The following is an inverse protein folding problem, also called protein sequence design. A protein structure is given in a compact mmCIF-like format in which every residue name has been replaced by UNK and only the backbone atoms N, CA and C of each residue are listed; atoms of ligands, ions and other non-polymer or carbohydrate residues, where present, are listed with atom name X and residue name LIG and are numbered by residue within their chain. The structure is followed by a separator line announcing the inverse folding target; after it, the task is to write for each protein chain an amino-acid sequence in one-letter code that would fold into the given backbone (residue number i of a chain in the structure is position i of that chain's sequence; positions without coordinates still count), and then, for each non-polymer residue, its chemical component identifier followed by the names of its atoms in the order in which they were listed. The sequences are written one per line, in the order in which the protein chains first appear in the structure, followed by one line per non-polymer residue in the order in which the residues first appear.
data_IF_736465790272
#
_entry.id   IF_736465790272
#
_cell.length_a   1.000
_cell.length_b   1.000
_cell.length_c   1.000
_cell.angle_alpha   90.00
_cell.angle_beta   90.00
_cell.angle_gamma   90.00
#
_symmetry.space_group_name_H-M   'P 1'
#
loop_
_entity.id
_entity.type
_entity.pdbx_description
1 polymer ?
#
# COMPACT_ATOMS: atom_id res chain seq x y z
N UNK A 1 40.58 -33.99 1.59
CA UNK A 1 40.52 -33.61 2.76
C UNK A 1 39.53 -32.15 2.58
N UNK A 2 38.33 -32.70 2.40
CA UNK A 2 37.25 -31.75 2.44
C UNK A 2 36.86 -30.82 3.64
N UNK A 3 37.21 -29.67 4.13
CA UNK A 3 37.07 -28.37 4.95
C UNK A 3 35.60 -28.64 5.27
N UNK A 4 35.08 -29.72 6.31
CA UNK A 4 33.70 -29.18 6.72
C UNK A 4 33.65 -27.95 7.24
N UNK A 5 32.58 -27.12 6.55
CA UNK A 5 31.76 -25.66 7.48
C UNK A 5 31.34 -26.02 8.31
N UNK A 6 31.84 -25.20 9.68
CA UNK A 6 31.53 -25.15 10.85
C UNK A 6 30.13 -24.44 10.63
N UNK A 7 29.09 -24.73 10.87
CA UNK A 7 27.64 -24.19 11.06
C UNK A 7 27.01 -23.17 12.21
N UNK A 8 28.26 -23.98 13.49
CA UNK A 8 27.94 -23.43 14.50
C UNK A 8 27.87 -22.06 15.14
N UNK A 9 27.97 -21.19 13.83
CA UNK A 9 28.43 -19.86 14.15
C UNK A 9 27.55 -18.87 13.42
N UNK A 10 26.28 -19.44 12.88
CA UNK A 10 25.22 -18.82 12.37
C UNK A 10 24.37 -18.04 13.86
N UNK A 11 24.44 -16.75 14.02
CA UNK A 11 23.91 -16.10 14.83
C UNK A 11 22.45 -16.54 14.70
N UNK A 12 21.94 -17.17 15.21
CA UNK A 12 19.89 -17.83 15.11
C UNK A 12 19.72 -16.48 15.44
N UNK A 13 19.25 -15.23 14.26
CA UNK A 13 18.36 -14.21 15.08
C UNK A 13 17.24 -14.66 15.87
N UNK A 14 17.02 -13.98 17.20
CA UNK A 14 15.70 -14.64 18.10
C UNK A 14 14.53 -14.41 17.20
N UNK A 15 13.55 -15.43 16.88
CA UNK A 15 12.11 -15.02 15.85
C UNK A 15 11.65 -13.57 16.95
N UNK A 16 11.09 -13.00 15.95
CA UNK A 16 10.42 -11.84 16.53
C UNK A 16 8.60 -11.87 16.47
N UNK A 17 7.83 -11.86 17.74
CA UNK A 17 7.23 -12.23 17.60
C UNK A 17 5.77 -11.27 18.07
N UNK A 18 4.54 -11.01 17.66
CA UNK A 18 3.48 -10.42 18.20
C UNK A 18 3.89 -10.04 19.65
N UNK A 19 3.93 -10.51 20.48
CA UNK A 19 3.80 -10.55 21.92
C UNK A 19 4.88 -9.65 22.37
N UNK A 20 6.41 -9.73 21.83
CA UNK A 20 7.19 -8.85 21.70
C UNK A 20 7.12 -7.43 21.88
N UNK A 21 5.93 -6.85 21.41
CA UNK A 21 5.65 -5.74 21.14
C UNK A 21 4.63 -5.44 22.31
N UNK A 22 4.18 -4.01 22.59
CA UNK A 22 3.01 -3.95 23.62
C UNK A 22 1.70 -4.09 23.06
N UNK A 23 0.96 -4.26 23.47
CA UNK A 23 -0.89 -4.67 23.08
C UNK A 23 -1.02 -3.26 22.32
N UNK A 24 -0.85 -2.21 22.67
CA UNK A 24 -1.12 -1.25 22.03
C UNK A 24 -0.43 -0.87 20.93
N UNK A 25 0.23 -1.31 20.38
CA UNK A 25 1.40 -1.40 19.40
C UNK A 25 0.64 -1.79 17.96
N UNK A 26 0.54 -0.84 17.03
CA UNK A 26 0.08 -1.06 15.44
C UNK A 26 0.93 -1.16 15.11
N UNK A 27 0.23 -2.71 14.17
CA UNK A 27 1.05 -3.08 12.97
C UNK A 27 0.23 -2.41 11.59
N UNK A 28 0.62 -1.96 10.48
CA UNK A 28 0.65 -1.93 9.30
C UNK A 28 1.05 -1.80 8.00
N UNK A 29 0.42 -1.27 6.92
CA UNK A 29 0.67 -1.60 5.44
C UNK A 29 0.56 -0.36 5.21
N UNK A 30 1.40 -0.04 4.48
CA UNK A 30 1.56 1.17 3.68
C UNK A 30 1.90 1.23 1.89
N UNK A 31 1.45 2.34 1.05
CA UNK A 31 1.10 2.39 -0.07
C UNK A 31 1.33 3.85 -0.54
N UNK A 32 1.12 3.95 -1.64
CA UNK A 32 1.48 5.43 -2.49
C UNK A 32 0.27 5.34 -3.74
N UNK A 33 -0.85 6.42 -4.38
CA UNK A 33 -1.65 6.41 -5.40
C UNK A 33 -0.60 6.23 -6.48
N UNK A 34 0.41 7.14 -6.98
CA UNK A 34 0.75 6.40 -8.18
C UNK A 34 1.21 4.99 -8.40
N UNK A 35 1.87 4.63 -7.07
CA UNK A 35 1.97 3.21 -7.29
C UNK A 35 1.53 2.26 -7.45
N UNK A 36 0.11 2.45 -7.10
CA UNK A 36 -0.92 1.72 -7.10
C UNK A 36 -2.20 1.77 -7.81
N UNK A 37 -2.46 2.90 -7.86
CA UNK A 37 -3.91 3.04 -8.27
C UNK A 37 -4.07 3.12 -9.72
N UNK A 38 -3.44 3.41 -10.66
CA UNK A 38 -3.61 3.59 -11.90
C UNK A 38 -4.47 4.54 -12.58
N UNK A 39 -4.68 4.49 -13.91
CA UNK A 39 -6.35 5.30 -14.36
C UNK A 39 -5.27 6.95 -14.74
N UNK A 40 -3.94 7.21 -14.89
CA UNK A 40 -3.46 8.26 -14.52
C UNK A 40 -3.42 9.22 -16.51
N UNK A 41 -3.04 8.23 -17.37
CA UNK A 41 -2.71 9.10 -17.93
C UNK A 41 -1.65 10.21 -18.49
N UNK A 42 -0.41 10.29 -19.22
CA UNK A 42 0.76 10.85 -19.22
C UNK A 42 1.82 10.48 -18.14
N UNK A 43 2.65 9.61 -17.80
CA UNK A 43 3.70 9.95 -16.99
C UNK A 43 4.87 8.47 -17.13
N UNK A 44 6.22 8.91 -17.45
CA UNK A 44 7.05 8.00 -17.52
C UNK A 44 8.16 7.41 -16.55
N UNK A 45 8.42 6.53 -16.37
CA UNK A 45 9.50 5.66 -15.61
C UNK A 45 10.38 5.92 -16.58
N UNK A 46 11.87 5.55 -15.94
CA UNK A 46 12.98 5.79 -16.34
C UNK A 46 12.89 4.34 -17.42
N UNK A 47 12.46 3.12 -17.14
CA UNK A 47 12.44 2.35 -17.65
C UNK A 47 11.41 2.09 -19.13
N UNK A 48 11.15 3.45 -19.08
CA UNK A 48 9.66 3.64 -20.37
C UNK A 48 8.74 3.01 -19.80
N UNK A 49 8.07 2.15 -18.33
CA UNK A 49 6.93 1.60 -18.12
C UNK A 49 5.96 2.95 -17.86
N UNK A 50 5.02 2.52 -17.56
CA UNK A 50 3.94 3.81 -16.74
C UNK A 50 3.21 3.33 -15.91
N UNK A 51 2.45 3.84 -14.65
CA UNK A 51 1.63 3.71 -14.33
C UNK A 51 0.30 3.40 -14.38
N UNK A 52 -0.14 3.43 -16.00
CA UNK A 52 -0.92 3.27 -16.18
C UNK A 52 -2.33 2.57 -15.78
N UNK A 53 -1.71 1.44 -15.18
CA UNK A 53 -2.86 0.25 -14.35
C UNK A 53 -1.96 -0.18 -13.46
N UNK A 54 -0.76 0.11 -13.31
CA UNK A 54 -0.27 -0.38 -11.72
C UNK A 54 -0.69 -1.73 -11.30
N UNK A 55 -0.68 -1.93 -10.22
CA UNK A 55 -1.72 -3.20 -9.60
C UNK A 55 -3.44 -2.91 -9.51
N UNK A 56 -3.64 -2.05 -10.15
CA UNK A 56 -5.21 -1.54 -10.26
C UNK A 56 -6.29 -1.34 -9.52
N UNK A 57 -5.49 -0.95 -8.37
CA UNK A 57 -5.75 -0.74 -6.83
C UNK A 57 -7.39 0.18 -7.33
N UNK A 58 -7.00 0.84 -8.23
CA UNK A 58 -8.34 1.66 -8.16
C UNK A 58 -9.82 1.18 -8.45
N UNK A 59 -9.85 -0.19 -9.15
CA UNK A 59 -10.82 -1.30 -9.41
C UNK A 59 -10.87 -2.02 -8.45
N UNK A 60 -9.84 -2.19 -7.93
CA UNK A 60 -9.38 -3.77 -6.81
C UNK A 60 -9.49 -3.32 -5.60
N UNK A 61 -9.52 -2.19 -4.65
CA UNK A 61 -9.31 -2.30 -3.65
C UNK A 61 -9.76 -2.62 -2.55
N UNK A 62 -11.34 -3.27 -2.73
CA UNK A 62 -11.89 -3.87 -1.53
C UNK A 62 -11.36 -4.94 -1.72
N UNK A 63 -10.93 -5.95 -2.81
CA UNK A 63 -9.45 -7.45 -2.67
C UNK A 63 -8.39 -6.69 -1.90
N UNK A 64 -7.96 -5.27 -2.13
CA UNK A 64 -6.67 -5.17 -1.47
C UNK A 64 -6.89 -4.90 0.47
N UNK A 65 -8.10 -4.28 1.28
CA UNK A 65 -8.68 -4.41 1.76
C UNK A 65 -8.57 -5.86 3.00
N UNK A 66 -9.86 -6.73 2.23
CA UNK A 66 -9.67 -7.84 2.32
C UNK A 66 -8.38 -8.66 2.72
N UNK A 67 -7.60 -8.36 1.74
CA UNK A 67 -5.89 -9.18 2.00
C UNK A 67 -5.46 -8.30 3.47
N UNK A 68 -5.32 -7.19 3.33
CA UNK A 68 -4.85 -6.40 4.72
C UNK A 68 -5.36 -7.28 6.24
N UNK A 69 -6.88 -7.20 6.26
CA UNK A 69 -7.33 -7.84 7.00
C UNK A 69 -7.26 -9.27 7.33
N UNK A 70 -6.95 -10.17 6.39
CA UNK A 70 -6.73 -11.27 6.36
C UNK A 70 -5.38 -11.63 7.33
N UNK A 71 -4.66 -10.77 6.92
CA UNK A 71 -2.90 -10.63 7.16
C UNK A 71 -3.02 -10.18 8.74
N UNK A 72 -3.81 -9.83 9.01
CA UNK A 72 -4.20 -9.29 10.77
C UNK A 72 -3.37 -7.80 11.34
N UNK A 73 -3.46 -6.86 10.02
CA UNK A 73 -2.70 -5.51 10.21
C UNK A 73 -4.17 -4.74 10.79
N UNK A 74 -3.67 -3.88 11.43
CA UNK A 74 -4.49 -2.68 12.54
C UNK A 74 -4.49 -1.38 11.70
N UNK A 75 -3.37 -1.22 10.42
CA UNK A 75 -3.95 0.32 9.99
C UNK A 75 -3.31 -0.04 8.46
N UNK A 76 -3.87 0.72 7.36
CA UNK A 76 -3.13 0.80 6.23
C UNK A 76 -3.07 2.36 6.01
N UNK A 77 -2.08 3.09 5.93
CA UNK A 77 -1.46 3.83 5.34
C UNK A 77 -1.65 4.42 3.72
N UNK A 78 -2.56 5.18 3.34
CA UNK A 78 -2.24 5.09 1.99
C UNK A 78 -2.16 6.95 1.59
N UNK A 79 -1.37 6.90 0.48
CA UNK A 79 -1.78 8.72 -0.24
C UNK A 79 -3.14 8.86 -0.94
N UNK A 80 -3.58 10.13 -1.14
CA UNK A 80 -4.31 10.67 -2.15
C UNK A 80 -3.70 11.50 -2.71
N UNK A 81 -4.28 10.81 -4.41
CA UNK A 81 -3.43 11.88 -5.54
C UNK A 81 -4.34 12.90 -6.07
N UNK A 82 -3.50 13.61 -5.68
CA UNK A 82 -3.67 15.55 -5.81
C UNK A 82 -4.54 15.46 -7.28
N UNK A 83 -3.76 15.21 -8.27
CA UNK A 83 -4.58 15.28 -9.76
C UNK A 83 -5.90 14.56 -9.78
N UNK A 84 -6.17 13.37 -9.26
CA UNK A 84 -7.57 12.73 -9.06
C UNK A 84 -8.34 13.63 -8.59
N UNK A 85 -7.75 14.32 -7.00
CA UNK A 85 -8.98 15.26 -6.28
C UNK A 85 -9.27 16.36 -7.32
N UNK A 86 -8.20 17.05 -7.93
CA UNK A 86 -8.12 18.29 -8.54
C UNK A 86 -7.24 17.89 -9.88
N UNK A 87 -8.01 17.82 -11.07
CA UNK A 87 -7.09 17.51 -12.27
C UNK A 87 -6.03 18.46 -13.06
N UNK A 88 -6.97 20.07 -12.89
CA UNK A 88 -6.56 20.85 -13.34
C UNK A 88 -5.08 21.65 -12.26
N UNK A 89 -4.52 20.86 -11.47
CA UNK A 89 -3.48 20.74 -9.94
C UNK A 89 -3.83 21.88 -9.90
N UNK A 90 -4.57 23.31 -9.66
CA UNK A 90 -4.38 24.38 -9.09
C UNK A 90 -5.73 24.43 -7.72
N UNK A 91 -6.49 23.40 -8.33
CA UNK A 91 -7.55 23.57 -7.01
C UNK A 91 -8.43 24.10 -6.94
N UNK A 92 -9.43 24.50 -8.43
CA UNK A 92 -10.06 25.14 -8.67
C UNK A 92 -10.99 24.74 -9.59
N UNK A 93 -10.97 23.59 -9.83
CA UNK A 93 -11.89 22.37 -10.66
C UNK A 93 -11.70 21.27 -9.84
N UNK A 94 -12.88 20.42 -9.24
CA UNK A 94 -13.16 19.39 -8.41
C UNK A 94 -13.30 18.16 -9.12
N UNK A 95 -12.81 17.08 -8.61
CA UNK A 95 -13.26 15.88 -9.73
C UNK A 95 -14.28 14.94 -8.38
N UNK A 96 -15.04 15.05 -8.39
CA UNK A 96 -16.38 14.33 -7.41
C UNK A 96 -15.79 12.81 -7.70
N UNK A 97 -15.78 12.04 -9.07
CA UNK A 97 -15.39 10.63 -8.81
C UNK A 97 -13.90 10.55 -8.11
N UNK A 98 -12.75 11.35 -8.03
CA UNK A 98 -12.11 11.10 -7.33
C UNK A 98 -12.06 11.08 -5.87
N UNK A 99 -13.34 12.12 -5.18
CA UNK A 99 -13.36 11.77 -4.12
C UNK A 99 -14.19 10.91 -3.31
N UNK A 100 -15.45 10.73 -4.32
CA UNK A 100 -16.01 9.21 -4.29
C UNK A 100 -15.10 7.99 -3.79
N UNK A 101 -14.10 7.74 -4.97
CA UNK A 101 -12.93 6.43 -4.53
C UNK A 101 -12.23 7.20 -3.41
N UNK A 102 -11.93 7.81 -2.90
CA UNK A 102 -11.37 7.72 -1.52
C UNK A 102 -12.26 7.79 -0.72
N UNK A 103 -13.31 8.43 -0.63
CA UNK A 103 -14.51 7.62 0.75
C UNK A 103 -14.80 6.49 0.28
N UNK A 104 -14.63 5.54 -0.63
CA UNK A 104 -14.97 4.64 -0.50
C UNK A 104 -14.12 3.34 -0.22
N UNK A 105 -12.67 3.72 0.07
CA UNK A 105 -11.67 3.19 0.46
C UNK A 105 -12.30 3.42 2.13
N UNK A 106 -12.01 4.52 2.31
CA UNK A 106 -11.90 5.11 4.02
C UNK A 106 -13.16 4.10 4.64
N UNK A 107 -14.10 4.03 3.65
CA UNK A 107 -15.57 3.29 4.51
C UNK A 107 -15.23 2.29 4.36
N UNK A 108 -14.71 1.28 3.31
CA UNK A 108 -14.59 0.36 3.22
C UNK A 108 -13.21 -0.46 5.10
N UNK A 109 -12.11 0.44 4.83
CA UNK A 109 -11.42 0.48 5.90
C UNK A 109 -12.02 0.58 7.39
N UNK A 110 -13.04 1.14 7.80
CA UNK A 110 -13.82 1.31 8.76
C UNK A 110 -14.92 0.32 9.13
N UNK A 111 -15.82 -0.16 8.01
CA UNK A 111 -16.32 -1.08 8.47
C UNK A 111 -15.77 -2.70 8.51
N UNK A 112 -14.68 -2.80 8.49
CA UNK A 112 -14.01 -4.16 8.79
C UNK A 112 -13.32 -3.38 10.07
#
# INVERSE_FOLDING_TARGET
MAQKLNLDNVAVSADVYRSSFPSTFTFGVATSAYQIEGGWNEGKVVDGSNGDVAVDHYHRYKEDIELIEALGFSAYRFSISWSRIFPDGLGTEVNEEGIAFYNNIINSLLEN
#
